data_IF_826460427895
#
_entry.id   IF_826460427895
#
_cell.length_a   1.000
_cell.length_b   1.000
_cell.length_c   1.000
_cell.angle_alpha   90.00
_cell.angle_beta   90.00
_cell.angle_gamma   90.00
#
_symmetry.space_group_name_H-M   'P 1'
#
loop_
_entity.id
_entity.type
_entity.pdbx_description
1 polymer ?
#
# COMPACT_ATOMS: atom_id res chain seq x y z
N UNK A 1 -2.89 8.57 18.98
CA UNK A 1 -3.24 7.33 18.14
C UNK A 1 -2.37 7.52 17.14
N UNK A 2 -1.46 6.16 17.38
CA UNK A 2 -0.29 5.57 16.97
C UNK A 2 -0.47 4.49 16.01
N UNK A 3 0.19 4.36 14.52
CA UNK A 3 0.12 3.19 13.59
C UNK A 3 1.28 2.28 14.26
N UNK A 4 0.41 1.20 13.77
CA UNK A 4 1.04 0.21 14.34
C UNK A 4 2.36 -0.73 14.08
N UNK A 5 3.09 0.07 12.57
CA UNK A 5 3.51 -0.37 12.16
C UNK A 5 4.92 0.66 11.66
N UNK A 6 6.12 0.17 12.18
CA UNK A 6 7.01 0.88 11.50
C UNK A 6 7.35 1.58 10.74
N UNK A 7 8.03 2.62 9.86
CA UNK A 7 8.23 2.64 8.45
C UNK A 7 9.55 1.77 8.21
N UNK A 8 10.04 0.68 8.93
CA UNK A 8 11.27 -0.23 8.79
C UNK A 8 10.62 -1.64 8.19
N UNK A 9 9.25 -1.87 9.14
CA UNK A 9 8.55 -2.65 9.21
C UNK A 9 7.84 -2.45 7.69
N UNK A 10 7.45 -1.60 7.25
CA UNK A 10 5.94 -1.36 6.17
C UNK A 10 7.84 -1.74 5.20
N UNK A 11 8.82 -0.81 5.30
CA UNK A 11 9.60 -1.35 4.11
C UNK A 11 10.20 -2.66 3.73
N UNK A 12 10.16 -3.50 4.60
CA UNK A 12 10.81 -4.48 4.80
C UNK A 12 9.19 -5.53 3.75
N UNK A 13 8.10 -5.35 4.92
CA UNK A 13 7.18 -6.23 3.86
C UNK A 13 7.13 -5.72 2.30
N UNK A 14 6.94 -4.46 1.74
CA UNK A 14 7.14 -4.20 0.37
C UNK A 14 8.48 -4.75 -0.04
N UNK A 15 9.88 -4.42 0.22
CA UNK A 15 10.49 -5.31 -0.46
C UNK A 15 10.13 -6.84 -0.14
N UNK A 16 9.99 -7.37 0.55
CA UNK A 16 9.43 -9.28 0.17
C UNK A 16 8.21 -9.39 -0.74
N UNK A 17 7.64 -8.51 -0.55
CA UNK A 17 6.82 -8.66 -1.77
C UNK A 17 7.11 -8.49 -3.17
N UNK A 18 7.99 -7.76 -3.38
CA UNK A 18 9.06 -7.55 -4.23
C UNK A 18 10.13 -8.61 -5.02
N UNK A 19 10.93 -9.21 -3.86
CA UNK A 19 11.16 -10.11 -4.38
C UNK A 19 10.43 -11.77 -4.40
N UNK A 20 9.17 -11.66 -4.01
CA UNK A 20 8.30 -12.61 -4.57
C UNK A 20 7.83 -12.66 -5.73
N UNK A 21 7.52 -11.19 -6.28
CA UNK A 21 7.57 -10.86 -7.30
C UNK A 21 8.34 -11.08 -8.49
N UNK A 22 9.58 -10.97 -8.14
CA UNK A 22 10.30 -11.32 -8.95
C UNK A 22 11.09 -12.62 -9.04
N UNK A 23 10.61 -13.35 -7.98
CA UNK A 23 11.12 -14.98 -8.06
C UNK A 23 9.67 -15.93 -8.61
N UNK A 24 8.67 -15.09 -8.57
CA UNK A 24 7.54 -15.82 -9.96
C UNK A 24 7.49 -15.25 -11.00
N UNK A 25 8.56 -14.46 -11.27
CA UNK A 25 8.85 -13.90 -13.10
C UNK A 25 8.45 -12.70 -13.46
N UNK A 26 8.24 -12.02 -12.87
CA UNK A 26 7.42 -10.37 -13.39
C UNK A 26 8.80 -9.90 -13.63
N UNK A 27 8.78 -9.27 -14.59
CA UNK A 27 9.99 -8.41 -15.40
C UNK A 27 10.50 -7.24 -14.48
N UNK A 28 9.23 -6.43 -13.52
CA UNK A 28 9.31 -5.72 -12.94
C UNK A 28 8.10 -5.12 -12.22
N UNK A 29 8.10 -4.80 -11.20
CA UNK A 29 7.13 -4.78 -9.88
C UNK A 29 7.54 -3.55 -8.80
N UNK A 30 6.64 -3.04 -9.03
CA UNK A 30 5.98 -1.65 -7.70
C UNK A 30 4.94 -2.56 -6.27
N UNK A 31 5.29 -1.77 -5.31
CA UNK A 31 4.30 -2.28 -3.40
C UNK A 31 4.88 -0.97 -3.36
N UNK A 32 3.20 -0.73 -2.75
CA UNK A 32 2.88 0.40 -2.11
C UNK A 32 2.45 -0.38 -0.66
N UNK A 33 2.65 0.41 0.94
CA UNK A 33 1.64 -0.27 1.82
C UNK A 33 1.03 1.03 2.08
N UNK A 34 -0.23 1.29 2.83
CA UNK A 34 -0.85 2.05 2.88
C UNK A 34 -1.50 1.51 4.31
N UNK A 35 -1.39 2.62 5.28
CA UNK A 35 -1.89 2.71 7.00
C UNK A 35 -2.65 3.92 7.14
N UNK A 36 -4.12 3.98 7.39
CA UNK A 36 -4.98 5.02 8.05
C UNK A 36 -5.20 4.82 9.10
N UNK A 37 -5.39 5.69 9.93
CA UNK A 37 -6.36 5.58 11.23
C UNK A 37 -6.57 6.79 11.27
N UNK A 38 -7.94 7.04 11.15
CA UNK A 38 -8.97 8.28 11.58
C UNK A 38 -10.09 7.73 12.81
N UNK A 39 -10.54 9.09 12.97
CA UNK A 39 -11.94 9.21 14.19
C UNK A 39 -12.46 10.49 13.80
N UNK A 40 -13.76 9.82 13.65
CA UNK A 40 -15.11 11.13 13.29
C UNK A 40 -15.85 11.39 13.83
N UNK A 41 -16.01 12.51 14.51
CA UNK A 41 -17.20 12.75 15.89
C UNK A 41 -17.85 13.87 14.97
N UNK A 42 -18.74 13.29 15.14
CA UNK A 42 -20.74 14.12 14.58
C UNK A 42 -20.88 14.65 15.56
N UNK A 43 -21.46 15.73 15.73
CA UNK A 43 -22.15 16.78 16.50
C UNK A 43 -23.54 17.02 16.35
N UNK A 44 -24.38 16.97 16.54
CA UNK A 44 -26.13 17.81 16.64
C UNK A 44 -26.33 18.19 17.74
N UNK A 45 -26.72 19.62 17.66
CA UNK A 45 -27.75 20.30 18.57
C UNK A 45 -27.07 20.42 19.85
N UNK A 46 -25.47 20.45 19.95
CA UNK A 46 -24.48 20.73 21.04
C UNK A 46 -24.40 19.38 21.42
N UNK A 47 -24.97 18.13 21.20
CA UNK A 47 -24.25 16.89 22.15
C UNK A 47 -23.58 15.80 20.32
N UNK A 48 -22.94 15.43 21.27
CA UNK A 48 -22.30 13.93 19.89
C UNK A 48 -23.05 12.67 19.78
N UNK A 49 -23.84 13.18 18.52
CA UNK A 49 -24.50 11.91 17.71
C UNK A 49 -24.02 10.83 17.36
N UNK A 50 -22.53 11.01 17.22
CA UNK A 50 -21.83 9.54 16.86
C UNK A 50 -20.52 9.84 16.56
N UNK A 51 -19.69 9.00 17.22
CA UNK A 51 -18.24 8.48 16.96
C UNK A 51 -18.03 7.78 15.96
N UNK A 52 -17.08 7.43 15.18
CA UNK A 52 -16.58 6.76 14.39
C UNK A 52 -14.89 6.73 14.74
N UNK A 53 -14.76 5.22 14.12
CA UNK A 53 -13.29 4.85 14.34
C UNK A 53 -12.53 4.48 13.37
N UNK A 54 -12.22 4.33 12.56
CA UNK A 54 -11.16 3.63 11.52
C UNK A 54 -10.10 3.62 11.41
N UNK A 55 -9.70 2.23 11.01
CA UNK A 55 -7.82 1.73 10.93
C UNK A 55 -8.34 0.74 9.53
N UNK A 56 -7.41 1.65 8.97
CA UNK A 56 -7.24 0.03 7.44
C UNK A 56 -5.86 0.61 6.82
N UNK A 57 -5.87 -0.63 6.69
CA UNK A 57 -4.48 -1.23 6.22
C UNK A 57 -4.32 -2.08 4.87
N UNK A 58 -3.55 -2.21 4.04
CA UNK A 58 -3.21 -2.42 2.38
C UNK A 58 -1.84 -2.50 2.22
N UNK A 59 -1.58 -3.93 1.59
CA UNK A 59 -0.27 -3.90 0.65
C UNK A 59 -1.31 -4.01 -0.83
N UNK A 60 -0.62 -2.78 -1.73
CA UNK A 60 -0.63 -3.29 -3.24
C UNK A 60 0.44 -3.31 -3.79
N UNK A 61 0.53 -4.49 -4.85
CA UNK A 61 1.57 -5.10 -5.59
C UNK A 61 0.87 -4.76 -7.04
N UNK A 62 1.78 -3.91 -7.64
CA UNK A 62 1.50 -3.82 -9.18
C UNK A 62 2.72 -4.78 -10.37
N UNK A 63 2.39 -5.50 -11.21
CA UNK A 63 3.56 -6.42 -11.76
C UNK A 63 3.72 -6.15 -13.19
N UNK A 64 4.46 -6.28 -13.56
CA UNK A 64 4.36 -5.87 -15.33
C UNK A 64 5.58 -7.21 -16.08
N UNK A 65 4.84 -7.91 -16.63
CA UNK A 65 4.75 -8.89 -17.92
C UNK A 65 4.98 -8.54 -19.09
N UNK A 66 6.02 -8.28 -19.14
CA UNK A 66 6.03 -8.02 -20.81
C UNK A 66 5.78 -6.09 -20.72
N UNK A 67 4.42 -6.06 -21.84
CA UNK A 67 3.83 -5.15 -21.73
C UNK A 67 2.50 -5.35 -20.92
N UNK A 68 2.08 -5.92 -20.00
CA UNK A 68 0.95 -6.62 -19.60
C UNK A 68 1.21 -6.56 -17.57
N UNK A 69 0.32 -5.79 -17.46
CA UNK A 69 -0.18 -5.18 -16.20
C UNK A 69 -0.75 -5.72 -15.59
N UNK A 70 -0.93 -6.10 -13.98
CA UNK A 70 -1.61 -7.23 -13.28
C UNK A 70 -1.33 -5.83 -11.93
N UNK A 71 -2.72 -6.18 -10.79
CA UNK A 71 -2.47 -5.33 -9.83
C UNK A 71 -3.27 -6.41 -8.62
N UNK A 72 -3.20 -6.69 -7.86
CA UNK A 72 -3.51 -7.33 -6.65
C UNK A 72 -3.52 -6.46 -5.24
N UNK A 73 -4.15 -6.76 -4.18
CA UNK A 73 -4.01 -5.97 -3.06
C UNK A 73 -4.28 -6.88 -1.51
N UNK A 74 -3.64 -6.64 -0.44
CA UNK A 74 -4.15 -7.45 1.00
C UNK A 74 -4.29 -6.68 2.10
N UNK A 75 -5.27 -6.86 3.03
CA UNK A 75 -5.10 -6.54 4.16
C UNK A 75 -4.57 -7.32 5.32
N UNK A 76 -4.00 -8.51 4.92
CA UNK A 76 -3.20 -10.34 5.68
C UNK A 76 -1.90 -10.08 4.84
N UNK A 77 -0.94 -9.77 6.08
CA UNK A 77 0.38 -9.59 5.73
C UNK A 77 0.92 -11.14 6.07
N UNK A 78 0.63 -12.35 6.37
CA UNK A 78 0.95 -13.43 6.22
C UNK A 78 1.91 -14.07 5.29
N UNK A 79 2.75 -14.52 5.21
CA UNK A 79 3.39 -15.08 4.51
C UNK A 79 2.78 -15.87 2.93
N UNK A 80 1.66 -16.69 3.57
CA UNK A 80 0.82 -16.80 2.41
C UNK A 80 -0.24 -15.88 1.99
N UNK A 81 -0.99 -14.98 2.45
CA UNK A 81 -1.45 -14.06 1.93
C UNK A 81 -0.51 -13.53 0.97
N UNK A 82 0.42 -13.25 0.94
CA UNK A 82 1.73 -12.61 0.43
C UNK A 82 1.71 -13.19 -0.79
N UNK A 83 1.87 -14.32 -0.64
CA UNK A 83 2.45 -14.95 -2.12
C UNK A 83 0.89 -15.08 -2.60
N UNK A 84 -0.18 -15.24 -2.33
CA UNK A 84 -1.10 -15.50 -3.01
C UNK A 84 -1.67 -14.45 -3.90
N UNK A 85 -1.19 -13.22 -3.02
CA UNK A 85 -1.65 -12.02 -3.44
C UNK A 85 -0.91 -11.46 -5.00
N UNK A 86 0.45 -11.57 -4.78
CA UNK A 86 1.91 -11.71 -5.93
C UNK A 86 1.37 -12.51 -6.84
N UNK A 87 1.02 -13.79 -6.75
CA UNK A 87 0.64 -14.94 -7.73
C UNK A 87 -0.42 -14.31 -8.61
N UNK A 88 -2.10 -13.33 -7.85
CA UNK A 88 -2.90 -12.82 -8.33
C UNK A 88 -2.46 -11.77 -9.37
N UNK A 89 -1.76 -11.01 -8.89
CA UNK A 89 -1.61 -10.19 -9.66
C UNK A 89 -0.46 -10.11 -10.79
N UNK A 90 0.43 -11.66 -10.80
CA UNK A 90 0.96 -11.78 -12.12
C UNK A 90 -0.46 -12.78 -13.11
N UNK A 91 -0.93 -13.48 -12.22
CA UNK A 91 -2.12 -14.30 -13.27
C UNK A 91 -2.89 -13.20 -13.79
N UNK A 92 -2.95 -11.72 -13.50
CA UNK A 92 -4.25 -11.19 -13.63
C UNK A 92 -3.13 -10.33 -14.97
N UNK A 93 -1.88 -10.04 -15.17
CA UNK A 93 -0.88 -9.56 -15.37
C UNK A 93 -0.93 -10.47 -17.19
N UNK A 94 -0.54 -11.88 -16.95
CA UNK A 94 -0.66 -12.87 -18.04
C UNK A 94 -1.90 -12.88 -18.90
N UNK A 95 -3.16 -12.36 -18.37
CA UNK A 95 -4.27 -12.25 -19.42
C UNK A 95 -4.75 -10.99 -19.72
N UNK A 96 -4.28 -10.12 -19.10
CA UNK A 96 -4.24 -8.37 -19.30
C UNK A 96 -3.80 -8.20 -21.23
N UNK A 97 -4.99 -7.66 -21.70
CA UNK A 97 -3.80 -7.19 -23.26
C UNK A 97 -2.83 -6.34 -22.96
N UNK A 98 -1.70 -6.30 -23.96
CA UNK A 98 -0.90 -5.72 -24.19
C UNK A 98 -1.17 -4.24 -23.76
N UNK A 99 -0.31 -3.68 -23.51
CA UNK A 99 -0.45 -1.64 -23.51
C UNK A 99 1.41 -1.10 -23.61
N UNK A 100 1.21 -0.40 -24.72
CA UNK A 100 2.52 -0.08 -25.18
C UNK A 100 3.27 0.82 -23.93
N UNK A 101 1.97 1.16 -23.46
CA UNK A 101 2.86 2.31 -22.65
C UNK A 101 2.67 1.23 -20.89
N UNK A 102 2.69 0.32 -20.82
CA UNK A 102 2.72 -0.37 -19.30
C UNK A 102 3.93 -0.59 -19.36
N UNK A 103 4.72 -0.10 -18.13
CA UNK A 103 6.00 0.03 -17.17
C UNK A 103 6.31 0.63 -16.08
N UNK A 104 7.16 0.02 -15.35
CA UNK A 104 7.88 1.39 -14.38
C UNK A 104 8.25 2.90 -15.56
N UNK A 105 8.40 3.67 -14.50
CA UNK A 105 9.33 4.79 -15.46
C UNK A 105 10.43 4.41 -14.95
N UNK A 106 11.96 5.53 -16.19
CA UNK A 106 12.96 5.20 -16.41
C UNK A 106 13.27 5.44 -14.66
N UNK A 107 14.71 4.58 -14.43
CA UNK A 107 15.57 4.45 -13.12
C UNK A 107 15.71 6.18 -12.74
N UNK A 108 16.22 6.83 -13.93
CA UNK A 108 16.97 8.16 -13.80
C UNK A 108 15.74 9.30 -13.53
N UNK A 109 14.62 8.99 -13.52
CA UNK A 109 13.48 10.20 -13.59
C UNK A 109 12.83 9.54 -12.19
N UNK A 110 13.14 8.66 -11.47
CA UNK A 110 12.68 8.03 -10.03
C UNK A 110 13.44 8.96 -8.87
N UNK A 111 12.90 9.22 -8.01
CA UNK A 111 13.09 9.93 -6.66
C UNK A 111 14.30 9.03 -6.81
N UNK A 112 15.51 9.31 -5.94
CA UNK A 112 16.53 9.37 -5.74
C UNK A 112 16.59 9.45 -4.04
N UNK A 113 16.15 10.37 -3.58
CA UNK A 113 15.97 10.93 -2.27
C UNK A 113 14.70 11.53 -1.58
N UNK A 114 14.01 10.88 -0.84
CA UNK A 114 12.67 12.16 -0.15
C UNK A 114 13.52 12.47 0.95
N UNK A 115 13.39 13.77 1.19
CA UNK A 115 13.87 14.55 2.42
C UNK A 115 12.95 14.40 3.23
N UNK A 116 12.67 14.57 4.71
CA UNK A 116 11.75 14.52 5.56
C UNK A 116 11.48 16.32 4.87
N UNK A 117 9.77 15.98 4.72
CA UNK A 117 8.75 16.75 4.42
C UNK A 117 7.90 17.57 5.48
N UNK A 118 8.22 16.96 6.75
CA UNK A 118 7.85 17.62 8.22
C UNK A 118 6.11 17.40 8.20
N UNK A 119 5.18 16.12 7.69
CA UNK A 119 4.20 15.48 7.36
C UNK A 119 3.69 14.97 8.67
N UNK A 120 3.75 14.66 9.25
CA UNK A 120 3.76 14.22 10.09
C UNK A 120 3.97 15.12 11.85
N UNK A 121 2.17 15.25 12.27
CA UNK A 121 2.41 15.60 13.30
C UNK A 121 1.43 15.18 14.04
N UNK A 122 1.42 14.73 15.26
CA UNK A 122 0.81 14.01 16.58
C UNK A 122 -0.30 15.05 16.83
N UNK A 123 -1.47 14.93 16.95
CA UNK A 123 -2.61 15.41 17.29
C UNK A 123 -3.30 14.68 18.52
N UNK A 124 -3.10 14.89 19.32
CA UNK A 124 -3.49 14.56 20.84
C UNK A 124 -4.75 14.73 21.58
N UNK A 125 -5.74 15.00 20.58
CA UNK A 125 -7.27 15.21 20.33
C UNK A 125 -8.24 14.10 21.76
N UNK A 126 -8.83 13.92 22.41
CA UNK A 126 -9.48 13.17 22.78
C UNK A 126 -11.22 13.06 22.49
N UNK A 127 -11.32 12.33 22.52
CA UNK A 127 -13.11 12.37 21.79
C UNK A 127 -14.18 13.18 22.56
N UNK A 128 -14.06 13.96 23.37
CA UNK A 128 -14.46 14.31 24.37
C UNK A 128 -14.09 15.88 24.87
N UNK A 129 -12.80 16.02 23.85
CA UNK A 129 -12.26 17.44 23.65
C UNK A 129 -13.24 18.40 22.89
#
# INVERSE_FOLDING_TARGET
MLFNHTASELTGLCGHALDLAKNMGAAAAEADFSESIGQSVSVRLGEIEQIEFQQDKSLDITVYVGKRKGRASTADFSEKALQDTVKAAIDIARYTAEDDCAGLADASLMAQHVGDLDRYHVWDLSTEA
#
